data_IF_674976182540
#
_entry.id   IF_674976182540
#
_cell.length_a   1.000
_cell.length_b   1.000
_cell.length_c   1.000
_cell.angle_alpha   90.00
_cell.angle_beta   90.00
_cell.angle_gamma   90.00
#
_symmetry.space_group_name_H-M   'P 1'
#
loop_
_entity.id
_entity.type
_entity.pdbx_description
1 polymer ?
#
# COMPACT_ATOMS: atom_id res chain seq x y z
N UNK A 1 3.66 3.27 -21.30
CA UNK A 1 4.25 3.39 -19.13
C UNK A 1 4.95 2.75 -18.48
N UNK A 2 4.19 1.57 -18.59
CA UNK A 2 5.56 0.30 -17.84
C UNK A 2 6.77 -0.05 -18.17
N UNK A 3 6.62 0.09 -19.54
CA UNK A 3 8.08 0.08 -20.62
C UNK A 3 8.99 0.92 -19.76
N UNK A 4 9.36 2.14 -20.14
CA UNK A 4 9.63 3.86 -19.81
C UNK A 4 10.31 3.45 -18.24
N UNK A 5 9.26 3.16 -17.44
CA UNK A 5 9.76 3.12 -15.81
C UNK A 5 10.55 2.15 -15.78
N UNK A 6 10.35 0.40 -16.83
CA UNK A 6 11.65 -0.12 -16.28
C UNK A 6 12.89 -0.31 -17.06
N UNK A 7 13.01 0.80 -17.94
CA UNK A 7 13.84 0.51 -18.81
C UNK A 7 14.71 2.28 -17.99
N UNK A 8 14.08 2.87 -17.23
CA UNK A 8 14.99 4.10 -16.57
C UNK A 8 15.26 3.56 -14.99
N UNK A 9 15.16 1.74 -14.68
CA UNK A 9 15.73 1.51 -13.47
C UNK A 9 14.63 1.34 -12.07
N UNK A 10 13.23 2.24 -12.22
CA UNK A 10 12.13 2.22 -11.75
C UNK A 10 11.13 0.32 -11.16
N UNK A 11 11.87 0.29 -9.63
CA UNK A 11 11.12 -0.81 -9.11
C UNK A 11 9.51 -1.18 -9.45
N UNK A 12 8.99 -1.80 -9.64
CA UNK A 12 7.62 -1.92 -9.38
C UNK A 12 7.28 -2.76 -8.17
N UNK A 13 6.38 -1.81 -7.39
CA UNK A 13 5.95 -2.25 -5.79
C UNK A 13 4.59 -2.75 -6.02
N UNK A 14 4.29 -3.83 -5.19
CA UNK A 14 2.45 -3.59 -5.13
C UNK A 14 2.11 -3.63 -3.48
N UNK A 15 1.53 -2.70 -3.62
CA UNK A 15 1.25 -1.98 -2.16
C UNK A 15 -0.35 -2.52 -1.52
N UNK A 16 -0.08 -3.22 -0.21
CA UNK A 16 -1.62 -3.52 0.37
C UNK A 16 -2.62 -2.50 -0.41
N UNK A 17 -4.04 -2.79 -0.70
CA UNK A 17 -4.83 -2.27 -0.70
C UNK A 17 -5.99 -2.37 0.61
N UNK A 18 -5.83 -3.14 1.53
CA UNK A 18 -6.24 -3.10 2.43
C UNK A 18 -5.61 -2.75 3.80
N UNK A 19 -6.04 -2.11 4.62
CA UNK A 19 -5.48 -1.59 5.88
C UNK A 19 -6.13 -1.70 7.35
N UNK A 20 -5.69 -1.94 8.20
CA UNK A 20 -5.98 -2.29 9.21
C UNK A 20 -6.80 -1.07 10.37
N UNK A 21 -6.19 0.32 9.98
CA UNK A 21 -6.38 1.15 10.87
C UNK A 21 -6.71 2.52 9.39
N UNK A 22 -7.54 3.28 9.62
CA UNK A 22 -8.09 4.50 8.49
C UNK A 22 -6.56 5.31 8.71
N UNK A 23 -6.15 5.72 7.00
CA UNK A 23 -4.57 6.45 7.23
C UNK A 23 -5.04 7.85 7.46
N UNK A 24 -6.33 8.16 7.02
CA UNK A 24 -6.65 9.44 7.47
C UNK A 24 -8.21 9.45 8.14
N UNK A 25 -8.07 10.72 9.06
CA UNK A 25 -9.32 11.32 10.02
C UNK A 25 -10.10 12.22 9.32
N UNK A 26 -11.30 11.79 8.95
CA UNK A 26 -11.88 12.60 7.84
C UNK A 26 -13.05 12.70 6.09
N UNK A 27 -12.56 11.32 5.88
CA UNK A 27 -12.44 10.92 4.98
C UNK A 27 -13.60 9.65 4.48
N UNK A 28 -14.99 9.28 3.41
CA UNK A 28 -15.57 8.59 3.19
C UNK A 28 -14.55 7.28 3.12
N UNK A 29 -14.73 6.53 4.75
CA UNK A 29 -13.89 5.32 4.51
C UNK A 29 -14.64 3.86 3.98
N UNK A 30 -14.41 3.30 3.10
CA UNK A 30 -14.72 1.97 2.71
C UNK A 30 -14.71 1.42 3.60
N UNK A 31 -15.43 1.01 4.48
CA UNK A 31 -15.25 -0.37 5.50
C UNK A 31 -15.35 -1.50 4.92
N UNK A 32 -14.72 -2.82 5.49
CA UNK A 32 -14.88 -3.68 4.87
C UNK A 32 -14.77 -4.99 6.13
N UNK A 33 -15.57 -5.74 5.88
CA UNK A 33 -15.57 -6.70 7.51
C UNK A 33 -14.43 -7.96 6.91
N UNK A 34 -13.65 -8.11 7.41
CA UNK A 34 -12.49 -8.93 7.51
C UNK A 34 -11.88 -9.79 8.60
N UNK A 35 -12.95 -10.97 8.12
CA UNK A 35 -12.64 -12.38 9.62
C UNK A 35 -12.74 -12.24 10.99
N UNK A 36 -13.76 -11.10 10.96
CA UNK A 36 -14.54 -10.45 12.38
C UNK A 36 -13.55 -9.29 12.73
N UNK A 37 -12.55 -8.80 12.19
CA UNK A 37 -12.15 -7.25 12.26
C UNK A 37 -12.31 -6.35 11.25
N UNK A 38 -12.63 -4.98 11.53
CA UNK A 38 -12.40 -4.16 10.88
C UNK A 38 -11.26 -3.84 9.78
N UNK A 39 -11.61 -3.96 8.72
CA UNK A 39 -10.45 -3.34 7.46
C UNK A 39 -10.96 -1.99 6.99
N UNK A 40 -10.05 -1.29 6.48
CA UNK A 40 -10.30 -0.40 5.45
C UNK A 40 -9.42 -0.06 4.14
N UNK A 41 -10.48 0.18 2.90
CA UNK A 41 -9.92 0.55 1.80
C UNK A 41 -8.38 1.48 1.75
N UNK A 42 -7.43 1.43 1.31
CA UNK A 42 -6.33 2.35 0.75
C UNK A 42 -6.41 3.40 -0.12
N UNK A 43 -7.13 4.40 0.70
CA UNK A 43 -7.31 5.42 -0.92
C UNK A 43 -6.38 5.89 -1.92
N UNK A 44 -5.02 5.80 -1.24
CA UNK A 44 -3.43 6.22 -1.86
C UNK A 44 -2.73 5.62 -1.39
N UNK A 45 -2.03 4.93 -2.47
CA UNK A 45 -0.02 4.38 -2.08
C UNK A 45 0.71 5.33 -1.92
N UNK A 46 0.40 6.53 -1.59
CA UNK A 46 1.73 7.28 -1.13
C UNK A 46 2.18 7.20 0.02
N UNK A 47 1.96 6.56 1.11
CA UNK A 47 2.35 6.46 2.54
C UNK A 47 3.63 5.22 2.26
N UNK A 48 2.64 4.30 1.68
CA UNK A 48 3.71 3.01 1.19
C UNK A 48 4.65 3.31 0.27
N UNK A 49 4.93 4.43 -1.00
CA UNK A 49 5.74 4.60 -1.33
C UNK A 49 6.94 5.67 -1.00
N UNK A 50 6.51 6.35 0.01
CA UNK A 50 7.51 6.68 1.18
C UNK A 50 8.18 5.92 1.87
N UNK A 51 7.59 4.82 2.84
CA UNK A 51 7.97 3.84 3.11
C UNK A 51 9.11 3.04 2.19
N UNK A 52 8.96 2.97 1.00
CA UNK A 52 9.77 1.87 0.32
C UNK A 52 10.74 2.55 -0.25
N UNK A 53 10.70 4.02 -0.25
CA UNK A 53 11.91 4.81 -0.90
C UNK A 53 13.06 5.49 0.63
N UNK A 54 12.04 5.17 2.01
CA UNK A 54 13.01 5.51 3.04
C UNK A 54 13.78 4.06 3.65
N UNK A 55 12.67 2.74 3.68
CA UNK A 55 13.79 1.26 3.65
C UNK A 55 13.64 0.97 2.05
N UNK A 56 14.74 0.74 1.44
CA UNK A 56 15.34 -0.43 0.50
C UNK A 56 14.82 -1.51 1.32
N UNK A 57 14.57 -2.08 2.27
CA UNK A 57 14.97 -3.09 3.13
C UNK A 57 13.53 -3.56 3.90
N UNK A 58 12.39 -3.13 3.32
CA UNK A 58 11.04 -3.41 4.21
C UNK A 58 10.25 -4.43 2.87
N UNK A 59 11.03 -5.33 2.39
CA UNK A 59 9.82 -6.21 2.21
C UNK A 59 9.72 -7.51 2.60
N UNK A 60 9.32 -7.49 3.73
CA UNK A 60 9.02 -8.62 4.58
C UNK A 60 7.30 -8.72 5.02
N UNK A 61 6.99 -8.33 4.25
CA UNK A 61 5.07 -9.11 4.30
C UNK A 61 4.86 -9.26 3.22
N UNK A 62 5.18 -10.53 2.63
CA UNK A 62 4.53 -11.82 1.86
C UNK A 62 5.11 -12.95 1.69
N UNK A 63 5.13 -13.87 2.70
CA UNK A 63 5.68 -15.35 3.05
C UNK A 63 4.42 -15.54 3.61
N UNK A 64 2.90 -15.70 2.75
CA UNK A 64 1.92 -16.37 2.94
C UNK A 64 1.05 -16.13 1.64
#
# INVERSE_FOLDING_TARGET
MRTYWRENGFLKIQTPKLMATASESGAELFEVGYFGTEAYLAQSPQFCKQIAILRKACLLITSV
#
